data_IF_860236901392
#
_entry.id   IF_860236901392
#
_cell.length_a   1.000
_cell.length_b   1.000
_cell.length_c   1.000
_cell.angle_alpha   90.00
_cell.angle_beta   90.00
_cell.angle_gamma   90.00
#
_symmetry.space_group_name_H-M   'P 1'
#
loop_
_entity.id
_entity.type
_entity.pdbx_description
1 polymer ?
#
# COMPACT_ATOMS: atom_id res chain seq x y z
N UNK A 1 41.81 24.08 3.50
CA UNK A 1 40.31 23.90 3.43
C UNK A 1 39.72 23.76 4.86
N UNK A 2 38.89 24.94 5.84
CA UNK A 2 38.58 24.35 6.45
C UNK A 2 36.94 23.32 6.06
N UNK A 3 37.05 21.98 7.18
CA UNK A 3 36.15 20.66 7.08
C UNK A 3 34.56 21.21 7.58
N UNK A 4 33.73 21.00 6.88
CA UNK A 4 32.44 21.15 7.99
C UNK A 4 31.88 20.53 9.28
N UNK A 5 30.67 20.92 9.98
CA UNK A 5 30.86 20.69 11.13
C UNK A 5 29.62 19.46 11.62
N UNK A 6 29.04 19.38 9.92
CA UNK A 6 27.73 18.85 10.39
C UNK A 6 27.45 16.75 10.59
N UNK A 7 27.27 16.67 11.64
CA UNK A 7 27.32 15.32 11.97
C UNK A 7 26.36 14.27 11.20
N UNK A 8 26.57 13.27 10.88
CA UNK A 8 26.12 12.63 10.23
C UNK A 8 25.43 11.46 10.53
N UNK A 9 24.11 11.37 11.32
CA UNK A 9 23.46 10.11 11.50
C UNK A 9 22.90 9.22 10.86
N UNK A 10 22.55 8.36 11.04
CA UNK A 10 21.71 7.03 9.77
C UNK A 10 20.51 7.47 9.59
N UNK A 11 19.95 8.46 10.23
CA UNK A 11 18.48 8.57 9.98
C UNK A 11 18.29 9.52 8.45
N UNK A 12 16.77 9.35 7.77
CA UNK A 12 17.00 10.09 6.79
C UNK A 12 17.34 11.51 6.22
N UNK A 13 17.75 11.87 5.57
CA UNK A 13 18.09 13.27 4.59
C UNK A 13 16.64 13.67 4.32
N UNK A 14 17.25 15.39 4.36
CA UNK A 14 17.84 16.05 5.09
C UNK A 14 18.09 15.50 6.56
N UNK A 15 19.47 16.03 6.75
CA UNK A 15 19.94 15.61 8.32
C UNK A 15 19.49 16.60 9.14
N UNK A 16 18.75 17.81 9.16
CA UNK A 16 18.82 18.92 9.87
C UNK A 16 17.17 18.67 9.66
N UNK A 17 16.43 18.34 9.01
CA UNK A 17 15.15 18.29 9.34
C UNK A 17 14.63 16.89 8.24
N UNK A 18 14.82 15.53 9.33
CA UNK A 18 14.15 14.36 8.60
C UNK A 18 13.22 14.68 7.75
N UNK A 19 12.86 14.13 7.04
CA UNK A 19 11.19 14.09 5.86
C UNK A 19 10.52 12.70 6.66
N UNK A 20 11.42 11.68 7.63
CA UNK A 20 10.27 10.96 8.81
C UNK A 20 11.19 10.42 9.47
N UNK A 21 10.74 9.85 10.99
CA UNK A 21 11.42 9.07 12.00
C UNK A 21 12.07 7.45 11.40
N UNK A 22 12.48 7.46 11.71
CA UNK A 22 13.49 6.04 11.52
C UNK A 22 12.66 4.79 12.38
N UNK A 23 12.08 5.13 13.28
CA UNK A 23 11.06 3.51 13.75
C UNK A 23 10.01 3.49 13.30
N UNK A 24 9.66 2.15 13.70
CA UNK A 24 7.96 1.95 13.00
C UNK A 24 7.24 3.02 12.95
N UNK A 25 5.95 2.74 12.19
CA UNK A 25 5.36 3.85 11.63
C UNK A 25 3.64 3.32 12.91
N UNK A 26 3.15 3.92 13.52
CA UNK A 26 1.62 3.64 13.96
C UNK A 26 0.61 4.72 13.19
N UNK A 27 -0.69 4.09 12.99
CA UNK A 27 -1.49 4.98 12.04
C UNK A 27 -2.79 4.63 12.56
N UNK A 28 -3.69 5.42 13.22
CA UNK A 28 -5.15 5.19 14.16
C UNK A 28 -6.20 6.19 13.30
N UNK A 29 -7.72 5.50 13.50
CA UNK A 29 -8.48 6.16 13.28
C UNK A 29 -8.77 5.95 11.91
N UNK A 30 -8.28 4.91 10.82
CA UNK A 30 -8.10 4.97 9.97
C UNK A 30 -9.31 3.76 9.06
N UNK A 31 -9.94 3.52 7.83
CA UNK A 31 -10.56 3.48 7.39
C UNK A 31 -9.88 2.13 6.11
N UNK A 32 -10.18 0.97 6.35
CA UNK A 32 -9.88 -0.21 5.30
C UNK A 32 -10.56 -0.86 4.76
N UNK A 33 -10.48 -0.57 3.07
CA UNK A 33 -11.53 -1.55 2.17
C UNK A 33 -10.46 -2.02 1.61
N UNK A 34 -10.48 -3.54 1.72
CA UNK A 34 -10.13 -4.85 1.49
C UNK A 34 -10.72 -5.46 0.45
N UNK A 35 -11.04 -5.34 -0.86
CA UNK A 35 -11.13 -6.09 -2.00
C UNK A 35 -10.59 -7.48 -2.54
N UNK A 36 -11.05 -8.74 -1.91
CA UNK A 36 -10.14 -9.83 -2.33
C UNK A 36 -10.62 -10.38 -4.04
N UNK A 37 -9.99 -11.06 -4.52
CA UNK A 37 -10.27 -11.36 -5.79
C UNK A 37 -9.11 -12.41 -6.47
N UNK A 38 -9.34 -13.70 -6.99
CA UNK A 38 -8.44 -14.36 -7.81
C UNK A 38 -8.25 -13.97 -9.03
N UNK A 39 -7.27 -14.03 -9.41
CA UNK A 39 -6.58 -13.69 -11.10
C UNK A 39 -5.31 -14.83 -11.72
N UNK A 40 -4.94 -14.27 -12.63
CA UNK A 40 -4.81 -15.86 -13.32
C UNK A 40 -3.31 -15.50 -13.20
N UNK A 41 -2.11 -17.39 -13.14
CA UNK A 41 -0.38 -17.01 -13.13
C UNK A 41 -0.76 -15.76 -14.24
N UNK A 42 -0.79 -16.24 -15.19
CA UNK A 42 -0.88 -15.21 -16.99
C UNK A 42 -0.70 -13.95 -16.51
N UNK A 43 -1.55 -13.25 -16.16
CA UNK A 43 -1.64 -12.06 -15.61
C UNK A 43 -0.77 -11.85 -15.22
N UNK A 44 -0.35 -12.21 -14.17
CA UNK A 44 0.75 -11.64 -12.64
C UNK A 44 2.33 -12.03 -13.02
N UNK A 45 2.34 -13.02 -13.70
CA UNK A 45 3.89 -13.56 -13.47
C UNK A 45 5.08 -12.75 -14.15
N UNK A 46 4.76 -11.63 -14.53
CA UNK A 46 5.46 -10.34 -15.37
C UNK A 46 5.50 -9.49 -14.27
N UNK A 47 4.76 -9.31 -13.17
CA UNK A 47 5.08 -8.45 -12.27
C UNK A 47 5.47 -9.05 -10.95
N UNK A 48 6.12 -10.20 -11.15
CA UNK A 48 6.66 -11.26 -9.71
C UNK A 48 7.82 -11.53 -10.19
N UNK A 49 9.12 -11.11 -9.61
CA UNK A 49 10.56 -11.52 -9.35
C UNK A 49 10.34 -13.20 -9.86
N UNK A 50 11.53 -13.42 -10.21
CA UNK A 50 11.66 -15.14 -10.65
C UNK A 50 12.15 -16.01 -9.82
N UNK A 51 12.92 -15.22 -8.75
CA UNK A 51 13.02 -15.95 -7.39
C UNK A 51 11.85 -16.71 -6.41
N UNK A 52 10.34 -16.16 -7.02
CA UNK A 52 9.82 -16.60 -6.14
C UNK A 52 8.22 -17.10 -6.92
N UNK A 53 8.24 -17.86 -6.22
CA UNK A 53 6.85 -19.03 -6.19
C UNK A 53 5.58 -18.67 -6.37
N UNK A 54 4.68 -18.64 -8.06
CA UNK A 54 3.59 -18.57 -7.58
C UNK A 54 2.31 -19.85 -8.13
N UNK A 55 1.26 -19.48 -6.93
CA UNK A 55 0.37 -20.90 -7.15
C UNK A 55 -0.49 -20.78 -8.98
N UNK A 56 -1.18 -21.24 -9.35
CA UNK A 56 -1.83 -21.34 -11.01
C UNK A 56 -2.96 -20.28 -11.19
N UNK A 57 -3.45 -20.32 -9.54
CA UNK A 57 -4.97 -19.22 -9.50
C UNK A 57 -4.06 -18.90 -8.27
N UNK A 58 -3.69 -17.70 -8.45
CA UNK A 58 -3.03 -17.19 -7.27
C UNK A 58 -4.11 -16.09 -6.95
N UNK A 59 -4.17 -15.65 -5.21
CA UNK A 59 -5.17 -14.76 -4.59
C UNK A 59 -4.59 -13.70 -4.30
N UNK A 60 -5.25 -12.35 -5.48
CA UNK A 60 -4.68 -11.41 -5.39
C UNK A 60 -5.38 -9.97 -4.44
N UNK A 61 -5.21 -9.44 -3.98
CA UNK A 61 -5.89 -8.49 -2.57
C UNK A 61 -5.42 -7.28 -3.27
N UNK A 62 -6.83 -6.49 -3.68
CA UNK A 62 -6.68 -5.11 -4.01
C UNK A 62 -6.95 -3.99 -2.57
N UNK A 63 -6.27 -3.56 -1.88
CA UNK A 63 -6.61 -2.90 -0.70
C UNK A 63 -6.65 -1.67 -0.79
N UNK A 64 -7.43 -0.47 -0.99
CA UNK A 64 -7.85 0.55 -0.99
C UNK A 64 -7.72 1.31 1.03
N UNK A 65 -6.69 1.43 1.23
CA UNK A 65 -6.16 2.33 2.48
C UNK A 65 -6.56 3.73 2.56
N UNK A 66 -8.00 4.11 3.41
CA UNK A 66 -7.61 5.60 3.97
C UNK A 66 -7.41 5.95 5.17
N UNK A 67 -5.86 5.96 5.24
CA UNK A 67 -5.74 6.33 6.50
C UNK A 67 -6.11 7.69 6.89
N UNK A 68 -6.93 7.76 8.40
CA UNK A 68 -7.85 9.42 8.59
C UNK A 68 -6.45 9.58 9.46
N UNK A 69 -5.13 10.19 9.27
CA UNK A 69 -3.92 10.67 10.47
C UNK A 69 -4.64 11.63 10.47
N UNK A 70 -4.83 11.92 11.65
CA UNK A 70 -5.55 13.47 12.66
C UNK A 70 -4.39 14.37 11.99
N UNK A 71 -3.97 14.51 10.98
CA UNK A 71 -3.06 16.07 10.22
C UNK A 71 -3.74 16.34 8.90
N UNK A 72 -4.51 17.49 9.17
CA UNK A 72 -4.49 18.01 7.91
C UNK A 72 -3.43 18.47 7.15
N UNK A 73 -2.90 18.28 6.24
CA UNK A 73 -1.98 18.78 5.15
C UNK A 73 -1.12 17.59 4.17
N UNK A 74 -1.14 18.28 3.04
CA UNK A 74 -0.52 17.11 2.07
C UNK A 74 1.15 16.71 2.30
N UNK A 75 2.10 17.48 3.59
CA UNK A 75 2.79 17.26 4.08
C UNK A 75 3.04 15.84 4.84
N UNK A 76 1.57 15.01 5.36
CA UNK A 76 1.48 13.66 5.68
C UNK A 76 1.78 12.63 4.54
N UNK A 77 1.04 13.19 3.56
CA UNK A 77 1.23 11.90 1.94
C UNK A 77 2.62 12.04 1.58
N UNK A 78 3.31 13.05 1.75
CA UNK A 78 4.67 12.77 1.26
C UNK A 78 5.60 12.14 2.45
N UNK A 79 5.25 12.51 3.48
CA UNK A 79 6.09 11.79 4.72
C UNK A 79 6.07 10.11 4.45
N UNK A 80 4.73 9.86 4.61
CA UNK A 80 4.26 8.28 4.78
C UNK A 80 4.54 7.84 3.15
N UNK A 81 4.61 8.26 2.09
CA UNK A 81 5.08 7.70 0.89
C UNK A 81 6.94 7.78 1.12
N UNK A 82 7.10 8.43 1.69
CA UNK A 82 8.86 8.37 1.56
C UNK A 82 9.22 7.34 2.85
N UNK A 83 9.03 7.46 3.91
CA UNK A 83 8.87 5.79 4.63
C UNK A 83 8.93 4.98 3.85
N UNK A 84 7.29 4.86 3.58
CA UNK A 84 6.66 3.04 2.92
C UNK A 84 7.81 2.79 1.73
N UNK A 85 8.15 3.74 0.92
CA UNK A 85 9.09 3.46 0.02
C UNK A 85 10.25 3.06 0.13
N UNK A 86 10.86 3.91 0.47
CA UNK A 86 12.22 3.51 0.96
C UNK A 86 12.61 2.55 2.08
N UNK A 87 12.03 2.78 3.50
CA UNK A 87 12.08 2.29 4.47
C UNK A 87 11.94 0.19 4.42
N UNK A 88 10.68 0.14 3.96
CA UNK A 88 9.98 -0.56 3.61
C UNK A 88 9.38 -1.68 2.15
N UNK A 89 10.20 -0.58 0.89
CA UNK A 89 10.48 -0.87 0.02
C UNK A 89 9.05 -1.19 -0.69
N UNK A 90 8.00 -0.52 -0.15
CA UNK A 90 6.78 -0.34 -0.99
C UNK A 90 6.70 0.69 -2.19
N UNK A 91 6.45 -0.26 -3.94
CA UNK A 91 6.31 0.27 -4.18
C UNK A 91 4.78 1.73 -4.54
N UNK A 92 5.03 2.09 -3.98
CA UNK A 92 4.20 3.67 -3.83
C UNK A 92 4.40 4.62 -4.95
N UNK A 93 3.40 5.15 -5.43
CA UNK A 93 3.05 6.16 -7.02
C UNK A 93 1.99 7.14 -6.15
N UNK A 94 2.32 8.05 -6.59
CA UNK A 94 1.26 9.71 -5.97
C UNK A 94 0.35 9.42 -6.69
N UNK A 95 -1.14 9.51 -6.15
CA UNK A 95 -2.10 10.19 -7.08
C UNK A 95 -3.28 10.29 -6.16
N UNK A 96 -4.67 10.17 -6.58
CA UNK A 96 -5.53 10.81 -5.58
C UNK A 96 -6.42 9.57 -5.10
N UNK A 97 -6.24 9.26 -4.11
CA UNK A 97 -7.32 8.38 -3.74
C UNK A 97 -8.64 8.88 -2.58
N UNK A 98 -9.71 8.19 -2.85
CA UNK A 98 -11.00 8.87 -2.25
C UNK A 98 -11.63 7.46 -2.19
N UNK A 99 -11.86 7.45 -0.64
CA UNK A 99 -13.31 6.69 -0.53
C UNK A 99 -14.42 7.12 0.01
N UNK A 100 -15.48 7.26 -0.49
CA UNK A 100 -16.64 8.06 -0.33
C UNK A 100 -17.97 7.24 0.25
N UNK A 101 -17.85 7.39 1.87
CA UNK A 101 -18.99 6.48 2.69
C UNK A 101 -20.16 6.89 2.93
N UNK A 102 -20.31 8.31 2.00
CA UNK A 102 -22.01 8.80 2.11
C UNK A 102 -22.23 8.99 0.52
N UNK A 103 -22.65 7.97 0.15
CA UNK A 103 -23.63 8.42 -1.40
C UNK A 103 -25.02 9.03 -1.09
N UNK A 104 -25.86 8.35 -0.41
CA UNK A 104 -27.18 8.52 -0.62
C UNK A 104 -27.48 6.87 -0.83
N UNK A 105 -26.64 6.10 -0.87
CA UNK A 105 -26.70 4.17 -1.32
C UNK A 105 -26.05 3.53 -0.30
N UNK A 106 -26.35 2.99 -0.33
CA UNK A 106 -25.60 1.33 1.20
C UNK A 106 -24.36 1.17 0.37
N UNK A 107 -23.79 1.28 -0.69
CA UNK A 107 -22.46 1.00 -1.12
C UNK A 107 -21.82 2.02 -0.98
N UNK A 108 -20.72 2.15 -0.31
CA UNK A 108 -19.25 2.56 -0.14
C UNK A 108 -18.77 2.80 -1.69
N UNK A 109 -18.48 4.09 -1.86
CA UNK A 109 -17.38 3.87 -3.48
C UNK A 109 -16.14 4.41 -3.08
N UNK A 110 -15.40 3.89 -4.03
CA UNK A 110 -13.63 4.44 -3.69
C UNK A 110 -13.44 4.20 -5.31
N UNK A 111 -11.94 5.50 -4.89
CA UNK A 111 -11.24 5.81 -6.69
C UNK A 111 -10.16 6.15 -6.73
N UNK A 112 -9.28 5.80 -7.34
CA UNK A 112 -7.99 6.47 -7.36
C UNK A 112 -7.71 7.17 -8.77
N UNK A 113 -7.14 8.09 -8.86
CA UNK A 113 -6.54 9.11 -10.10
C UNK A 113 -5.22 9.02 -10.18
N UNK A 114 -5.03 9.21 -11.52
CA UNK A 114 -3.98 9.32 -11.85
C UNK A 114 -3.96 9.68 -13.47
N UNK A 115 -3.75 11.07 -13.93
CA UNK A 115 -3.19 11.98 -13.24
C UNK A 115 -4.64 12.45 -12.27
N UNK A 116 -4.99 13.64 -11.36
CA UNK A 116 -6.06 14.22 -11.33
C UNK A 116 -6.89 13.94 -12.33
N UNK A 117 -8.54 13.46 -11.90
CA UNK A 117 -9.76 13.57 -13.17
C UNK A 117 -9.32 12.51 -14.01
N UNK A 118 -8.45 11.55 -13.82
CA UNK A 118 -8.53 10.76 -14.84
C UNK A 118 -8.28 9.39 -14.34
N UNK A 119 -9.78 8.58 -13.92
CA UNK A 119 -10.02 7.51 -12.68
C UNK A 119 -9.18 6.17 -13.47
N UNK A 120 -8.46 6.06 -12.98
CA UNK A 120 -7.42 4.18 -13.32
C UNK A 120 -7.88 3.13 -12.55
N UNK A 121 -8.87 3.72 -11.45
CA UNK A 121 -9.17 2.54 -10.99
C UNK A 121 -10.53 2.43 -10.03
N UNK A 122 -11.89 1.80 -9.67
CA UNK A 122 -12.99 2.40 -9.39
C UNK A 122 -13.29 0.90 -8.37
N UNK A 123 -13.68 1.24 -7.42
CA UNK A 123 -13.92 0.12 -6.12
C UNK A 123 -15.38 0.53 -5.85
N UNK A 124 -16.93 -0.62 -5.62
CA UNK A 124 -17.25 -0.65 -5.18
C UNK A 124 -17.56 -1.65 -3.79
N UNK A 125 -18.38 -0.95 -2.64
CA UNK A 125 -18.24 -2.30 -1.84
C UNK A 125 -19.88 -2.16 -1.08
N UNK A 126 -20.57 -3.16 -1.34
CA UNK A 126 -21.54 -3.57 -0.23
C UNK A 126 -21.96 -3.74 0.92
N UNK A 127 -22.15 -3.36 2.12
CA UNK A 127 -21.89 -3.85 2.89
C UNK A 127 -23.41 -4.90 3.37
N UNK A 128 -22.66 -6.43 3.94
CA UNK A 128 -23.82 -7.20 4.25
C UNK A 128 -24.13 -7.39 5.88
N UNK A 129 -23.10 -7.81 6.03
CA UNK A 129 -22.31 -8.15 7.61
C UNK A 129 -22.27 -7.49 8.41
N UNK A 130 -21.84 -6.91 9.63
CA UNK A 130 -21.14 -6.31 10.51
C UNK A 130 -21.19 -7.21 11.47
N UNK A 131 -19.32 -7.63 11.31
CA UNK A 131 -18.92 -8.65 12.29
C UNK A 131 -19.17 -7.92 13.87
N UNK A 132 -19.61 -9.21 15.20
CA UNK A 132 -19.70 -8.95 16.47
C UNK A 132 -17.89 -8.89 16.68
N UNK A 133 -17.25 -7.66 17.73
CA UNK A 133 -16.50 -7.53 18.28
C UNK A 133 -15.41 -6.92 17.37
N UNK A 134 -14.00 -7.18 18.37
CA UNK A 134 -12.71 -6.71 17.16
C UNK A 134 -12.14 -7.25 16.70
N UNK A 135 -11.39 -6.61 15.57
CA UNK A 135 -10.49 -7.98 14.70
C UNK A 135 -9.32 -7.44 14.87
N UNK A 136 -8.46 -8.23 15.24
CA UNK A 136 -6.74 -8.35 15.17
C UNK A 136 -6.11 -9.00 14.00
N UNK A 137 -5.47 -8.67 12.53
CA UNK A 137 -4.88 -9.63 11.98
C UNK A 137 -4.05 -9.11 11.12
N UNK A 138 -3.07 -9.71 11.07
CA UNK A 138 -1.38 -9.53 10.09
C UNK A 138 -1.44 -9.67 9.01
N UNK A 139 -1.04 -8.85 8.28
CA UNK A 139 -1.25 -9.08 6.75
C UNK A 139 0.44 -9.11 6.62
N UNK A 140 0.93 -10.23 6.02
CA UNK A 140 2.30 -10.40 5.77
C UNK A 140 3.11 -10.18 4.54
N UNK A 141 3.86 -9.65 4.24
CA UNK A 141 4.25 -9.16 2.88
C UNK A 141 5.80 -9.35 2.69
N UNK A 142 5.94 -9.95 1.24
CA UNK A 142 7.54 -9.48 0.96
C UNK A 142 7.14 -8.31 -0.27
N UNK A 143 8.16 -7.22 -0.12
CA UNK A 143 8.64 -6.08 -1.32
C UNK A 143 9.86 -6.29 -1.77
N UNK A 144 9.91 -6.44 -2.65
CA UNK A 144 11.15 -5.85 -3.26
C UNK A 144 11.90 -4.28 -3.35
N UNK A 145 12.91 -3.81 -2.46
CA UNK A 145 13.46 -2.39 -2.54
C UNK A 145 14.87 -2.58 -3.69
N UNK A 146 14.65 -1.32 -3.98
CA UNK A 146 15.51 -0.99 -5.34
C UNK A 146 16.16 0.38 -5.05
N UNK A 147 17.07 0.64 -4.82
CA UNK A 147 17.88 1.68 -4.73
C UNK A 147 19.09 1.69 -6.00
N UNK A 148 18.48 2.47 -6.98
CA UNK A 148 19.40 2.81 -8.13
C UNK A 148 21.06 3.46 -7.36
N UNK A 149 22.09 3.14 -8.50
CA UNK A 149 23.47 3.87 -7.92
C UNK A 149 22.95 5.00 -8.65
N UNK A 150 24.45 5.77 -7.86
CA UNK A 150 24.82 7.29 -8.60
C UNK A 150 24.84 7.26 -9.36
N UNK A 151 26.41 6.00 -9.68
CA UNK A 151 26.84 5.81 -10.90
C UNK A 151 26.11 5.75 -11.89
N UNK A 152 26.00 6.00 -12.86
CA UNK A 152 25.42 5.90 -14.26
C UNK A 152 25.87 4.05 -14.84
N UNK A 153 25.18 3.11 -15.23
CA UNK A 153 25.01 2.30 -15.87
C UNK A 153 25.69 1.03 -14.70
N UNK A 154 26.09 1.44 -13.35
CA UNK A 154 25.92 0.31 -12.24
C UNK A 154 25.29 -0.15 -11.66
N UNK A 155 25.28 -1.47 -11.26
CA UNK A 155 24.03 -1.77 -10.34
C UNK A 155 23.50 -0.91 -9.45
N UNK A 156 22.35 -1.51 -8.85
CA UNK A 156 21.77 -1.11 -8.08
C UNK A 156 22.74 -0.81 -6.37
N UNK A 157 22.67 -0.02 -5.89
CA UNK A 157 23.20 0.14 -5.05
C UNK A 157 22.79 -0.71 -3.52
N UNK A 158 20.89 -0.75 -4.05
CA UNK A 158 20.16 -1.78 -3.08
C UNK A 158 19.41 -2.46 -4.05
N UNK A 159 19.46 -3.98 -3.42
CA UNK A 159 18.26 -4.70 -4.23
C UNK A 159 18.02 -5.86 -3.50
N UNK A 160 17.16 -5.96 -2.67
CA UNK A 160 16.95 -7.01 -1.37
C UNK A 160 15.32 -7.46 -1.46
N UNK A 161 14.69 -8.25 -1.18
CA UNK A 161 13.93 -8.36 -0.44
C UNK A 161 13.31 -8.62 0.87
N UNK A 162 12.48 -7.27 0.96
CA UNK A 162 11.84 -6.82 2.74
C UNK A 162 10.88 -7.48 3.27
N UNK A 163 10.90 -8.61 4.14
CA UNK A 163 9.71 -8.98 5.11
C UNK A 163 8.80 -7.76 5.52
N UNK A 164 7.64 -7.89 5.13
CA UNK A 164 6.84 -6.69 6.39
C UNK A 164 5.64 -7.29 6.58
N UNK A 165 5.54 -7.09 7.91
CA UNK A 165 4.82 -7.45 9.20
C UNK A 165 3.60 -5.72 9.42
N UNK A 166 2.30 -6.10 8.95
CA UNK A 166 1.25 -4.86 8.95
C UNK A 166 0.61 -5.39 9.75
N UNK A 167 0.70 -5.05 11.27
CA UNK A 167 -0.53 -5.16 11.95
C UNK A 167 -1.87 -4.28 12.13
N UNK A 168 -2.74 -4.82 12.30
CA UNK A 168 -4.37 -4.22 12.11
C UNK A 168 -5.23 -4.68 13.15
N UNK A 169 -5.92 -3.41 13.95
CA UNK A 169 -7.21 -3.64 15.17
C UNK A 169 -8.10 -2.79 14.65
N UNK A 170 -9.00 -3.65 14.16
CA UNK A 170 -10.29 -2.49 14.26
C UNK A 170 -11.41 -2.96 15.31
N UNK A 171 -12.13 -1.84 15.39
CA UNK A 171 -13.45 -2.12 16.48
C UNK A 171 -14.69 -2.06 15.51
N UNK A 172 -14.60 -1.80 14.45
CA UNK A 172 -15.78 -2.03 13.57
C UNK A 172 -15.28 -2.52 12.20
N UNK A 173 -15.97 -3.73 12.26
CA UNK A 173 -15.57 -4.49 10.72
C UNK A 173 -16.94 -4.94 9.89
N UNK A 174 -16.90 -4.85 8.75
CA UNK A 174 -17.75 -5.18 7.62
C UNK A 174 -17.66 -5.90 6.81
N UNK A 175 -18.03 -6.61 6.91
CA UNK A 175 -18.33 -7.94 5.57
C UNK A 175 -19.53 -7.80 4.30
N UNK A 176 -18.92 -8.05 2.78
CA UNK A 176 -20.07 -8.28 2.08
C UNK A 176 -19.32 -8.37 0.84
N UNK A 177 -20.08 -7.91 -0.51
CA UNK A 177 -19.48 -8.14 -1.90
C UNK A 177 -18.44 -6.50 -1.92
N UNK A 178 -17.31 -6.93 -2.93
CA UNK A 178 -16.87 -5.89 -3.34
C UNK A 178 -16.73 -6.34 -4.96
N UNK A 179 -16.39 -4.62 -5.82
CA UNK A 179 -16.95 -4.95 -7.14
C UNK A 179 -14.91 -4.04 -7.69
N UNK A 180 -14.53 -3.93 -7.92
CA UNK A 180 -13.48 -3.31 -8.93
C UNK A 180 -13.22 -2.98 -10.59
N UNK A 181 -13.20 -1.81 -10.79
CA UNK A 181 -13.57 -1.26 -12.53
C UNK A 181 -12.10 -0.36 -12.49
N UNK A 182 -12.00 -0.54 -14.07
CA UNK A 182 -10.63 0.42 -14.35
C UNK A 182 -11.43 0.62 -15.64
N UNK A 183 -11.97 2.21 -15.29
CA UNK A 183 -12.67 3.11 -16.06
C UNK A 183 -11.82 3.52 -17.41
N UNK A 184 -10.42 3.92 -16.65
CA UNK A 184 -9.57 4.70 -17.90
C UNK A 184 -8.66 4.28 -18.02
N UNK A 185 -7.80 3.39 -18.49
CA UNK A 185 -6.85 2.07 -18.36
C UNK A 185 -5.81 2.73 -18.90
N UNK A 186 -4.70 3.21 -18.31
CA UNK A 186 -3.22 4.09 -18.08
C UNK A 186 -2.20 2.40 -18.54
N UNK A 187 -1.34 2.67 -19.59
CA UNK A 187 0.46 2.43 -19.51
C UNK A 187 1.27 2.66 -18.73
N UNK A 188 1.04 4.09 -17.77
CA UNK A 188 1.25 4.41 -16.70
C UNK A 188 1.61 3.96 -15.38
N UNK A 189 0.06 3.02 -16.02
CA UNK A 189 -0.42 2.55 -14.22
C UNK A 189 -1.29 0.59 -15.15
N UNK A 190 -0.75 -0.09 -15.21
CA UNK A 190 -0.91 -1.43 -15.96
C UNK A 190 -2.16 -1.81 -14.74
N UNK A 191 -2.44 -1.49 -13.87
CA UNK A 191 -3.44 -1.58 -13.02
C UNK A 191 -4.06 -3.32 -13.33
N UNK A 192 -5.34 -2.52 -14.62
CA UNK A 192 -6.08 -3.15 -15.26
C UNK A 192 -5.55 -4.40 -16.18
N UNK A 193 -4.28 -4.82 -16.17
CA UNK A 193 -4.05 -5.89 -16.67
C UNK A 193 -4.08 -7.29 -15.76
N UNK A 194 -3.97 -6.91 -14.35
CA UNK A 194 -4.24 -7.85 -13.68
C UNK A 194 -6.30 -7.99 -13.64
N UNK A 195 -6.63 -9.12 -14.50
CA UNK A 195 -7.79 -9.48 -14.69
C UNK A 195 -8.51 -10.07 -13.50
N UNK A 196 -9.53 -9.71 -13.62
CA UNK A 196 -10.39 -10.43 -12.31
C UNK A 196 -10.97 -11.81 -13.21
N UNK A 197 -10.73 -12.51 -12.02
CA UNK A 197 -11.32 -14.22 -12.43
C UNK A 197 -12.81 -14.45 -11.84
N UNK A 198 -12.45 -14.03 -10.41
CA UNK A 198 -13.67 -14.61 -9.50
C UNK A 198 -13.55 -13.64 -8.13
N UNK A 199 -14.33 -12.62 -7.62
CA UNK A 199 -14.35 -12.49 -5.89
C UNK A 199 -14.30 -13.24 -5.39
N UNK A 200 -13.66 -12.93 -4.00
CA UNK A 200 -13.79 -12.99 -3.04
C UNK A 200 -14.09 -12.26 -2.11
N UNK A 201 -14.65 -12.70 -0.63
CA UNK A 201 -14.74 -11.66 0.54
C UNK A 201 -14.26 -10.42 0.51
N UNK A 202 -14.76 -9.40 0.85
CA UNK A 202 -14.71 -7.88 1.05
C UNK A 202 -14.87 -7.55 2.05
N UNK A 203 -13.78 -6.52 2.47
CA UNK A 203 -13.70 -5.92 4.29
C UNK A 203 -13.53 -4.82 4.02
N UNK A 204 -14.77 -4.20 5.04
CA UNK A 204 -14.27 -2.31 5.71
C UNK A 204 -14.40 -2.83 6.65
N UNK A 205 -12.90 -2.03 6.99
CA UNK A 205 -12.70 -1.59 8.67
C UNK A 205 -12.61 0.08 8.80
N UNK A 206 -13.62 0.14 9.53
CA UNK A 206 -13.54 1.25 10.70
C UNK A 206 -13.01 1.59 12.04
N UNK A 207 -12.81 2.69 12.06
CA UNK A 207 -11.63 2.87 13.38
C UNK A 207 -10.41 1.96 13.64
N UNK A 208 -9.54 1.65 12.51
CA UNK A 208 -8.85 0.64 12.39
C UNK A 208 -7.62 1.39 12.92
N UNK A 209 -6.66 0.71 13.66
CA UNK A 209 -4.78 1.24 13.97
C UNK A 209 -4.07 -0.23 13.18
N UNK A 210 -3.38 0.65 12.71
CA UNK A 210 -2.41 0.10 11.92
C UNK A 210 -0.66 0.41 12.07
N UNK A 211 -0.23 -1.15 12.74
CA UNK A 211 1.23 -0.66 12.87
C UNK A 211 2.02 -1.74 11.85
N UNK A 212 2.82 -0.83 11.29
CA UNK A 212 4.38 -1.17 10.63
C UNK A 212 5.68 -1.44 11.63
N UNK A 213 6.28 -2.52 11.65
CA UNK A 213 7.21 -2.54 12.44
C UNK A 213 8.85 -2.34 11.32
N UNK A 214 9.59 -2.39 11.80
CA UNK A 214 11.16 -2.49 11.09
C UNK A 214 11.33 -3.99 10.45
N UNK A 215 11.67 -4.03 9.57
CA UNK A 215 11.89 -5.61 9.30
C UNK A 215 13.27 -5.83 10.11
N UNK A 216 13.09 -6.95 10.72
CA UNK A 216 14.22 -7.55 11.19
C UNK A 216 15.40 -8.34 11.10
N UNK A 217 15.08 -8.94 9.45
CA UNK A 217 15.87 -9.13 8.61
C UNK A 217 15.35 -8.60 7.39
N UNK A 218 16.71 -8.76 6.12
CA UNK A 218 16.27 -8.55 4.47
C UNK A 218 17.24 -9.77 3.93
N UNK A 219 16.86 -9.64 2.51
CA UNK A 219 16.95 -10.71 1.71
C UNK A 219 17.75 -10.50 0.60
N UNK A 220 19.00 -10.39 0.26
CA UNK A 220 19.92 -9.51 -1.03
C UNK A 220 19.58 -10.39 -1.67
N UNK A 221 19.85 -9.36 -2.99
CA UNK A 221 19.83 -10.18 -4.54
C UNK A 221 21.00 -9.97 -5.54
#
# INVERSE_FOLDING_TARGET
>A
MPFGSLSVSNTSIPQYAPPYPVDGSDYTNGTVLTVTYQTSFQCVRHLVPDMLELEDEPQSNTTAIRLTTSFHSYWTMTRQFYVVAKQFGFPKKLGNVALVLKTGSTIVHGYVERPAGQKIVEVGFQPEQKLKGTVESTIQGLNLRVIPSVVSDQRPSVKELVPVDISMDASEVWQGSGSICFPEPSRFDPMHEVKVIRYGTANLLRNASLAIRLPTKVFQL
#
